data_IF_342518970424
#
_entry.id   IF_342518970424
#
_cell.length_a   1.000
_cell.length_b   1.000
_cell.length_c   1.000
_cell.angle_alpha   90.00
_cell.angle_beta   90.00
_cell.angle_gamma   90.00
#
_symmetry.space_group_name_H-M   'P 1'
#
loop_
_entity.id
_entity.type
_entity.pdbx_description
1 polymer ?
#
# COMPACT_ATOMS: atom_id res chain seq x y z
N UNK A 1 36.91 -18.88 26.46
CA UNK A 1 36.91 -17.43 25.99
C UNK A 1 35.98 -17.48 24.27
N UNK A 2 35.99 -18.36 23.88
CA UNK A 2 35.35 -18.66 22.41
C UNK A 2 34.03 -18.75 22.36
N UNK A 3 33.99 -19.02 23.29
CA UNK A 3 32.31 -19.51 23.96
C UNK A 3 31.56 -18.36 24.37
N UNK A 4 32.30 -17.58 24.83
CA UNK A 4 31.72 -16.13 25.24
C UNK A 4 31.57 -15.43 23.94
N UNK A 5 32.94 -15.22 23.11
CA UNK A 5 32.12 -14.33 21.66
C UNK A 5 31.21 -14.80 21.14
N UNK A 6 30.94 -16.08 20.71
CA UNK A 6 30.02 -16.56 20.29
C UNK A 6 28.69 -16.58 20.94
N UNK A 7 28.73 -16.32 22.43
CA UNK A 7 27.27 -15.88 22.60
C UNK A 7 26.50 -14.78 22.52
N UNK A 8 27.93 -13.72 22.30
CA UNK A 8 27.98 -12.77 22.27
C UNK A 8 27.00 -12.17 20.51
N UNK A 9 28.01 -12.70 19.72
CA UNK A 9 27.31 -12.79 18.45
C UNK A 9 25.79 -13.51 17.92
N UNK A 10 25.96 -14.22 18.70
CA UNK A 10 24.16 -14.98 18.74
C UNK A 10 23.37 -13.23 19.17
N UNK A 11 23.40 -12.91 20.24
CA UNK A 11 22.65 -11.80 20.73
C UNK A 11 22.74 -10.96 20.32
N UNK A 12 23.29 -10.48 19.37
CA UNK A 12 23.72 -9.26 18.43
C UNK A 12 22.74 -9.64 17.41
N UNK A 13 23.06 -10.74 17.04
CA UNK A 13 21.73 -11.42 15.78
C UNK A 13 20.42 -11.42 15.86
N UNK A 14 19.87 -11.70 17.14
CA UNK A 14 18.42 -11.46 17.74
C UNK A 14 17.97 -10.22 17.94
N UNK A 15 19.02 -9.20 18.44
CA UNK A 15 18.47 -7.69 18.20
C UNK A 15 18.16 -7.45 17.00
N UNK A 16 19.50 -7.59 16.03
CA UNK A 16 18.87 -7.19 14.63
C UNK A 16 17.60 -7.94 13.95
N UNK A 17 17.03 -8.86 14.02
CA UNK A 17 16.25 -9.88 13.33
C UNK A 17 15.03 -9.10 14.36
N UNK A 18 15.13 -8.70 15.63
CA UNK A 18 13.99 -7.66 15.96
C UNK A 18 13.55 -6.46 15.55
N UNK A 19 14.37 -5.63 14.73
CA UNK A 19 14.43 -4.39 14.16
C UNK A 19 13.35 -4.22 13.05
N UNK A 20 12.16 -3.66 13.64
CA UNK A 20 10.76 -3.49 12.19
C UNK A 20 11.77 -2.78 10.91
N UNK A 21 11.23 -3.38 10.09
CA UNK A 21 11.74 -2.96 8.40
C UNK A 21 11.09 -1.38 8.59
N UNK A 22 12.32 -0.56 7.89
CA UNK A 22 12.12 0.83 7.61
C UNK A 22 11.09 0.90 6.35
N UNK A 23 9.91 1.57 6.90
CA UNK A 23 8.84 2.65 5.83
C UNK A 23 9.13 3.74 5.31
N UNK A 24 9.50 3.93 4.02
CA UNK A 24 9.52 5.52 3.82
C UNK A 24 8.10 5.94 2.69
N UNK A 25 7.25 5.40 3.52
CA UNK A 25 5.30 5.98 2.95
C UNK A 25 5.36 7.05 2.18
N UNK A 26 6.14 8.45 2.93
CA UNK A 26 6.32 10.00 2.40
C UNK A 26 6.35 10.08 0.74
N UNK A 27 7.31 9.03 0.00
CA UNK A 27 7.81 8.84 -1.47
C UNK A 27 6.57 8.44 -1.94
N UNK A 28 5.89 8.05 -1.77
CA UNK A 28 4.69 7.35 -2.42
C UNK A 28 3.39 8.30 -2.05
N UNK A 29 3.37 9.44 -1.66
CA UNK A 29 2.45 10.05 -1.37
C UNK A 29 2.03 10.83 -2.79
N UNK A 30 2.68 11.29 -3.67
CA UNK A 30 2.59 11.44 -5.51
C UNK A 30 2.75 10.91 -6.23
N UNK A 31 2.57 11.16 -7.62
CA UNK A 31 3.23 10.11 -8.55
C UNK A 31 2.59 9.04 -9.29
N UNK A 32 3.02 8.31 -10.23
CA UNK A 32 2.74 7.48 -10.87
C UNK A 32 2.90 6.04 -10.96
N UNK A 33 2.36 5.45 -10.84
CA UNK A 33 2.25 3.58 -9.96
C UNK A 33 1.53 2.75 -10.81
N UNK A 34 2.26 1.50 -10.59
CA UNK A 34 1.58 0.54 -11.82
C UNK A 34 1.20 -0.44 -10.79
N UNK A 35 0.78 -1.09 -10.68
CA UNK A 35 -0.28 -2.41 -9.97
C UNK A 35 -0.50 -3.54 -11.20
N UNK A 36 -0.06 -4.96 -11.01
CA UNK A 36 -0.38 -5.86 -11.86
C UNK A 36 -1.13 -7.13 -11.00
N UNK A 37 -1.81 -7.70 -11.66
CA UNK A 37 -2.52 -8.55 -10.47
C UNK A 37 -3.00 -9.22 -12.17
N UNK A 38 -2.71 -10.83 -11.23
CA UNK A 38 -3.17 -12.12 -12.31
C UNK A 38 -4.80 -12.49 -11.67
N UNK A 39 -5.65 -12.15 -13.20
CA UNK A 39 -6.99 -12.57 -13.10
C UNK A 39 -7.34 -13.56 -14.31
N UNK A 40 -7.92 -14.73 -13.73
CA UNK A 40 -8.21 -16.01 -14.90
C UNK A 40 -7.08 -16.10 -15.83
N UNK A 41 -6.03 -16.21 -15.29
CA UNK A 41 -4.44 -16.63 -15.82
C UNK A 41 -4.04 -15.23 -16.52
N UNK A 42 -4.23 -14.41 -16.62
CA UNK A 42 -3.94 -13.02 -17.39
C UNK A 42 -3.28 -11.79 -16.29
N UNK A 43 -2.26 -11.56 -16.73
CA UNK A 43 -1.55 -10.16 -15.81
C UNK A 43 -2.23 -8.90 -16.55
N UNK A 44 -3.48 -8.51 -15.77
CA UNK A 44 -3.46 -7.12 -16.20
C UNK A 44 -3.04 -5.85 -14.90
N UNK A 45 -3.08 -4.62 -15.63
CA UNK A 45 -2.11 -3.83 -14.88
C UNK A 45 -3.12 -2.63 -14.96
N UNK A 46 -2.88 -2.00 -13.83
CA UNK A 46 -3.57 -0.77 -13.45
C UNK A 46 -2.49 0.18 -13.26
N UNK A 47 -2.90 1.53 -13.63
CA UNK A 47 -1.92 2.64 -13.54
C UNK A 47 -2.70 3.54 -13.07
N UNK A 48 -1.93 4.04 -11.82
CA UNK A 48 -2.26 5.48 -10.93
C UNK A 48 -1.63 6.25 -11.05
N UNK A 49 -2.35 7.86 -10.88
CA UNK A 49 -1.85 8.62 -11.44
C UNK A 49 -2.01 9.52 -9.99
N UNK A 50 -1.45 9.47 -8.62
CA UNK A 50 -1.79 10.38 -7.64
C UNK A 50 -1.06 12.09 -7.30
N UNK A 51 -2.02 12.95 -7.30
CA UNK A 51 -1.73 14.10 -6.69
C UNK A 51 -2.03 14.03 -5.01
N UNK A 52 -1.78 15.20 -4.59
CA UNK A 52 -1.91 15.23 -2.82
C UNK A 52 -3.33 14.69 -2.63
N UNK A 53 -4.65 15.25 -3.46
CA UNK A 53 -5.81 15.00 -3.53
C UNK A 53 -6.68 14.17 -4.09
N UNK A 54 -6.08 13.86 -5.35
CA UNK A 54 -6.69 13.08 -6.25
C UNK A 54 -5.82 11.50 -6.94
N UNK A 55 -6.43 11.02 -6.79
CA UNK A 55 -5.70 9.49 -7.62
C UNK A 55 -6.94 9.19 -8.73
N UNK A 56 -6.34 9.28 -10.17
CA UNK A 56 -6.97 8.77 -11.35
C UNK A 56 -6.17 7.29 -11.93
N UNK A 57 -7.54 6.35 -11.61
CA UNK A 57 -6.81 4.84 -11.91
C UNK A 57 -7.53 4.92 -13.21
N UNK A 58 -6.34 3.74 -14.19
CA UNK A 58 -6.49 3.44 -15.69
C UNK A 58 -6.56 1.85 -15.45
N UNK A 59 -7.84 1.09 -15.45
CA UNK A 59 -7.24 -0.03 -16.13
C UNK A 59 -8.45 -0.31 -16.96
N UNK A 60 -7.72 -1.32 -17.73
CA UNK A 60 -8.50 -2.17 -19.24
C UNK A 60 -9.26 -0.60 -20.10
N UNK A 61 -8.26 0.75 -19.91
CA UNK A 61 -8.88 1.80 -20.92
C UNK A 61 -10.25 2.16 -19.90
N UNK A 62 -10.54 2.18 -18.67
CA UNK A 62 -11.15 2.87 -18.12
C UNK A 62 -10.53 4.09 -17.05
N UNK A 63 -11.09 5.01 -17.41
CA UNK A 63 -10.50 6.06 -15.80
C UNK A 63 -11.52 6.08 -15.11
N UNK A 64 -11.30 6.15 -13.63
CA UNK A 64 -11.97 5.97 -12.52
C UNK A 64 -10.49 7.35 -11.63
N UNK A 65 -11.78 8.67 -10.81
CA UNK A 65 -11.16 9.13 -10.30
C UNK A 65 -11.65 9.18 -8.83
N UNK A 66 -10.39 9.02 -7.67
CA UNK A 66 -11.02 9.27 -6.32
C UNK A 66 -10.53 10.35 -5.88
N UNK A 67 -10.76 10.64 -4.61
CA UNK A 67 -9.96 11.48 -3.95
C UNK A 67 -9.01 11.02 -2.79
N UNK A 68 -8.06 11.19 -2.40
CA UNK A 68 -7.11 11.12 -1.37
C UNK A 68 -7.12 11.59 -0.12
N UNK A 69 -7.19 11.05 0.72
CA UNK A 69 -7.07 11.48 1.91
C UNK A 69 -6.48 11.20 3.09
N UNK A 70 -5.27 11.37 3.21
CA UNK A 70 -4.15 10.67 4.16
C UNK A 70 -4.37 11.02 5.91
N UNK A 71 -4.45 9.81 6.16
CA UNK A 71 -4.66 9.79 8.34
C UNK A 71 -3.18 10.20 8.37
N UNK A 72 -2.29 9.50 8.08
CA UNK A 72 -0.54 9.77 8.34
C UNK A 72 -0.06 9.13 7.35
N UNK A 73 1.51 9.11 7.45
CA UNK A 73 2.16 8.95 6.38
C UNK A 73 2.23 7.78 5.63
N UNK A 74 1.62 6.92 6.49
CA UNK A 74 1.30 5.20 5.63
C UNK A 74 0.17 5.20 5.56
N UNK A 75 -1.12 5.76 5.82
CA UNK A 75 -2.16 5.50 5.65
C UNK A 75 -3.03 6.09 5.49
N UNK A 76 -4.08 5.68 3.68
CA UNK A 76 -4.99 7.37 3.14
C UNK A 76 -6.30 6.73 3.17
N UNK A 77 -6.66 7.25 2.90
CA UNK A 77 -8.70 6.84 2.44
C UNK A 77 -8.79 7.26 1.19
N UNK A 78 -9.28 6.11 0.13
CA UNK A 78 -10.11 6.51 -1.21
C UNK A 78 -11.35 6.11 -0.94
N UNK A 79 -12.08 7.53 -1.93
CA UNK A 79 -12.84 7.91 -2.48
C UNK A 79 -13.69 7.89 -3.66
N UNK A 80 -14.18 7.04 -4.26
CA UNK A 80 -14.81 7.18 -5.46
C UNK A 80 -15.49 8.52 -5.84
N UNK A 81 -14.93 9.25 -6.93
CA UNK A 81 -15.74 11.02 -7.68
C UNK A 81 -16.92 10.71 -8.02
N UNK A 82 -17.27 8.80 -8.86
CA UNK A 82 -17.98 8.98 -9.84
C UNK A 82 -18.41 7.54 -9.25
N UNK A 83 -19.49 7.26 -8.48
CA UNK A 83 -19.35 5.92 -8.07
C UNK A 83 -20.93 5.60 -8.92
N UNK A 84 -21.01 4.19 -9.45
CA UNK A 84 -21.74 3.77 -10.48
C UNK A 84 -22.86 2.81 -10.07
N UNK A 85 -22.50 2.32 -8.47
CA UNK A 85 -23.21 1.30 -7.55
C UNK A 85 -22.99 1.72 -6.25
N UNK A 86 -23.75 0.93 -5.32
CA UNK A 86 -23.83 1.27 -3.96
C UNK A 86 -22.28 0.75 -3.60
N UNK A 87 -21.83 -0.79 -4.02
CA UNK A 87 -20.36 -1.27 -3.98
C UNK A 87 -19.12 0.13 -3.99
N UNK A 88 -19.28 0.92 -5.06
CA UNK A 88 -18.18 1.94 -5.21
C UNK A 88 -18.74 3.09 -4.77
N UNK A 89 -19.55 3.29 -3.28
CA UNK A 89 -19.70 4.77 -3.24
C UNK A 89 -18.81 4.30 -1.51
N UNK A 90 -18.71 2.89 -0.86
CA UNK A 90 -17.82 3.08 0.26
C UNK A 90 -16.30 3.17 -0.09
N UNK A 91 -15.82 4.32 0.61
CA UNK A 91 -14.68 4.83 0.84
C UNK A 91 -13.75 3.46 0.96
N UNK A 92 -12.29 3.34 0.94
CA UNK A 92 -11.65 1.97 0.79
C UNK A 92 -9.91 2.95 1.67
N UNK A 93 -9.99 2.09 2.81
CA UNK A 93 -8.87 2.02 3.49
C UNK A 93 -7.28 1.74 3.14
N UNK A 94 -6.51 2.14 2.62
CA UNK A 94 -5.18 1.64 2.08
C UNK A 94 -3.99 1.99 3.16
N UNK A 95 -3.59 1.01 3.96
CA UNK A 95 -2.41 0.59 4.29
C UNK A 95 -1.05 0.23 3.96
N UNK A 96 0.03 1.32 3.74
CA UNK A 96 0.92 0.62 3.32
C UNK A 96 2.10 -0.14 4.26
N UNK A 97 2.54 -1.62 4.16
CA UNK A 97 2.98 -2.45 4.82
C UNK A 97 4.86 -2.32 4.94
N UNK A 98 5.45 -2.61 4.04
CA UNK A 98 6.30 -2.17 3.04
C UNK A 98 6.85 -1.15 2.17
N UNK A 99 8.00 -0.70 2.62
CA UNK A 99 8.24 -0.19 1.13
C UNK A 99 10.00 -0.46 0.39
N UNK A 100 9.92 -0.11 -1.09
CA UNK A 100 11.28 -0.35 -1.19
C UNK A 100 11.80 1.37 -1.79
N UNK A 101 12.73 1.16 -2.52
CA UNK A 101 13.46 2.20 -3.53
C UNK A 101 11.93 2.90 -4.31
N UNK A 102 11.41 2.08 -4.98
CA UNK A 102 10.38 1.84 -6.36
C UNK A 102 9.29 1.70 -5.61
N UNK A 103 9.16 0.86 -4.50
CA UNK A 103 7.78 0.49 -4.84
C UNK A 103 7.59 -0.01 -3.19
N UNK A 104 5.72 -0.13 -3.23
CA UNK A 104 5.64 -0.57 -1.61
C UNK A 104 4.74 -1.59 -1.62
N UNK A 105 4.00 -2.28 -0.87
CA UNK A 105 3.16 -3.16 -0.86
C UNK A 105 2.45 -2.64 0.36
N UNK A 106 0.45 -3.11 0.27
CA UNK A 106 -0.29 -2.60 0.94
C UNK A 106 -1.44 -3.70 1.10
N UNK A 107 -2.47 -3.49 2.25
CA UNK A 107 -3.46 -3.89 2.37
C UNK A 107 -4.59 -2.86 2.23
N UNK A 108 -6.01 -3.50 1.89
CA UNK A 108 -6.84 -2.63 1.23
C UNK A 108 -8.16 -2.98 2.35
N UNK A 109 -9.01 -1.95 2.49
CA UNK A 109 -10.64 -2.80 3.27
C UNK A 109 -11.36 -1.38 2.71
N UNK A 110 -12.94 -1.88 2.48
CA UNK A 110 -13.89 -1.00 2.55
C UNK A 110 -14.39 -0.43 3.93
N UNK A 111 -14.57 0.47 3.77
CA UNK A 111 -14.69 1.20 5.36
C UNK A 111 -16.67 1.06 5.33
N UNK A 112 -16.36 0.44 6.34
CA UNK A 112 -17.84 0.10 7.12
C UNK A 112 -18.59 -1.05 6.59
N UNK A 113 -17.78 -1.86 5.69
CA UNK A 113 -17.97 -3.10 5.68
C UNK A 113 -17.94 -4.38 6.69
N UNK A 114 -18.94 -4.69 7.41
CA UNK A 114 -18.68 -5.11 8.40
C UNK A 114 -18.74 -7.31 7.97
N UNK A 115 -18.98 -7.22 6.89
CA UNK A 115 -18.75 -8.87 6.16
C UNK A 115 -17.70 -9.32 7.12
N UNK A 116 -17.26 -10.65 7.20
CA UNK A 116 -15.96 -11.47 7.70
C UNK A 116 -16.29 -12.62 6.85
#
# INVERSE_FOLDING_TARGET
MSKALLSLCFILLLVACSAPPERNCIRFKTGDFEFATEINGELKKTIFKRSETIEIDVFEGKKDSASVRWINDCEYVLKNLNPKNKAEEKSIHIKILTTTDSSYTFEYNAIGDTRK
#
